data_IF_025212050302
#
_entry.id   IF_025212050302
#
_cell.length_a   1.000
_cell.length_b   1.000
_cell.length_c   1.000
_cell.angle_alpha   90.00
_cell.angle_beta   90.00
_cell.angle_gamma   90.00
#
_symmetry.space_group_name_H-M   'P 1'
#
loop_
_entity.id
_entity.type
_entity.pdbx_description
1 polymer ?
#
# COMPACT_ATOMS: atom_id res chain seq x y z
N UNK A 1 -10.75 18.63 34.30
CA UNK A 1 -10.89 18.97 32.72
C UNK A 1 -9.95 17.85 32.35
N UNK A 2 -10.36 16.84 32.02
CA UNK A 2 -9.32 16.07 31.18
C UNK A 2 -8.25 16.65 30.07
N UNK A 3 -6.85 15.99 30.89
CA UNK A 3 -5.79 16.57 29.84
C UNK A 3 -6.36 16.51 28.72
N UNK A 4 -6.18 17.06 27.84
CA UNK A 4 -6.16 17.11 25.88
C UNK A 4 -5.27 15.89 25.92
N UNK A 5 -4.81 14.88 25.73
CA UNK A 5 -3.47 14.17 25.49
C UNK A 5 -3.23 14.67 24.04
N UNK A 6 -1.80 15.01 23.76
CA UNK A 6 -1.16 16.13 22.97
C UNK A 6 -1.56 14.65 21.28
N UNK A 7 -2.18 15.09 20.48
CA UNK A 7 -2.37 13.79 19.29
C UNK A 7 -0.96 14.48 18.56
N UNK A 8 -0.38 13.18 17.78
CA UNK A 8 0.69 12.79 17.10
C UNK A 8 -0.03 13.48 15.98
N UNK A 9 1.19 13.49 14.53
CA UNK A 9 0.99 13.69 12.97
C UNK A 9 1.42 12.24 12.56
N UNK A 10 0.41 11.80 12.36
CA UNK A 10 0.50 10.18 11.31
C UNK A 10 1.62 10.30 10.24
N UNK A 11 2.93 9.96 9.95
CA UNK A 11 3.49 9.88 8.55
C UNK A 11 3.60 8.45 7.98
N UNK A 12 3.18 7.76 6.94
CA UNK A 12 2.92 7.13 6.41
C UNK A 12 3.02 6.56 5.00
N UNK A 13 3.40 5.66 4.54
CA UNK A 13 3.22 5.17 3.02
C UNK A 13 2.15 5.35 2.84
N UNK A 14 2.33 5.76 1.03
CA UNK A 14 0.83 5.49 0.32
C UNK A 14 0.64 4.39 -0.25
N UNK A 15 -0.01 3.34 0.90
CA UNK A 15 -0.66 2.52 0.26
C UNK A 15 -1.49 1.47 1.08
N UNK A 16 -2.38 0.53 0.98
CA UNK A 16 -2.91 0.05 1.63
C UNK A 16 -2.69 -0.05 3.36
N UNK A 17 -1.32 -0.62 3.32
CA UNK A 17 -1.00 -1.14 4.62
C UNK A 17 -0.48 0.43 5.78
N UNK A 18 0.02 1.49 4.81
CA UNK A 18 -0.13 2.91 5.90
C UNK A 18 -1.92 3.45 6.13
N UNK A 19 -2.78 2.98 4.80
CA UNK A 19 -3.67 3.14 5.46
C UNK A 19 -4.45 3.06 6.37
N UNK A 20 -4.12 1.21 6.85
CA UNK A 20 -4.66 0.64 7.96
C UNK A 20 -4.00 1.04 9.13
N UNK A 21 -2.61 1.60 9.03
CA UNK A 21 -1.94 2.03 10.26
C UNK A 21 -2.97 3.33 10.46
N UNK A 22 -3.14 4.36 9.61
CA UNK A 22 -4.03 5.12 9.61
C UNK A 22 -5.36 4.95 10.60
N UNK A 23 -5.96 4.13 9.94
CA UNK A 23 -7.39 3.64 10.31
C UNK A 23 -7.03 3.39 11.93
N UNK A 24 -5.95 2.37 12.54
CA UNK A 24 -5.76 1.53 13.48
C UNK A 24 -5.78 3.19 14.55
N UNK A 25 -4.61 3.62 14.48
CA UNK A 25 -3.54 4.81 15.34
C UNK A 25 -5.31 5.98 15.13
N UNK A 26 -6.27 5.87 14.67
CA UNK A 26 -7.12 6.77 14.47
C UNK A 26 -8.04 6.18 15.70
N UNK A 27 -8.20 5.02 15.44
CA UNK A 27 -9.48 4.14 16.47
C UNK A 27 -8.93 4.55 17.60
N UNK A 28 -7.99 4.51 18.18
CA UNK A 28 -7.07 4.94 19.08
C UNK A 28 -7.33 6.00 20.11
N UNK A 29 -7.45 7.34 19.36
CA UNK A 29 -7.15 8.91 19.09
C UNK A 29 -5.86 9.31 19.32
N UNK A 30 -5.23 8.85 18.96
CA UNK A 30 -3.66 9.01 19.43
C UNK A 30 -3.30 9.80 17.92
N UNK A 31 -3.91 10.11 17.00
CA UNK A 31 -3.49 10.94 15.78
C UNK A 31 -4.08 11.95 15.35
N UNK A 32 -4.17 13.16 14.66
CA UNK A 32 -5.28 13.87 14.42
C UNK A 32 -4.62 14.85 12.98
N UNK A 33 -3.21 14.35 12.52
CA UNK A 33 -2.77 14.89 11.54
C UNK A 33 -2.34 13.94 10.78
N UNK A 34 -2.53 13.76 9.27
CA UNK A 34 -1.53 12.22 8.41
C UNK A 34 -1.23 13.12 7.54
N UNK A 35 -0.06 12.34 7.30
CA UNK A 35 0.73 12.94 5.89
C UNK A 35 0.73 11.42 5.21
N UNK A 36 0.90 11.16 4.20
CA UNK A 36 1.25 9.85 3.11
C UNK A 36 2.03 10.80 2.63
N UNK A 37 4.05 9.89 1.80
CA UNK A 37 4.87 9.94 2.33
C UNK A 37 5.54 8.61 1.34
N UNK A 38 6.21 9.31 0.35
CA UNK A 38 6.94 7.99 -0.06
C UNK A 38 8.21 7.83 0.31
N UNK A 39 8.33 6.67 0.90
CA UNK A 39 9.69 6.23 1.25
C UNK A 39 11.28 6.81 1.26
N UNK A 40 11.44 6.79 -0.34
CA UNK A 40 12.64 8.16 -0.89
C UNK A 40 12.40 9.05 -0.19
N UNK A 41 11.48 9.72 0.26
CA UNK A 41 11.31 10.92 0.03
C UNK A 41 11.93 10.92 2.26
N UNK A 42 11.77 10.26 2.82
CA UNK A 42 11.99 10.21 4.18
C UNK A 42 13.42 9.88 4.20
N UNK A 43 14.09 8.63 3.49
CA UNK A 43 15.53 8.39 3.05
C UNK A 43 16.57 9.81 2.52
N UNK A 44 15.70 10.20 1.92
CA UNK A 44 16.68 11.95 1.89
C UNK A 44 16.17 12.80 2.42
N UNK A 45 15.61 12.66 3.91
CA UNK A 45 15.47 13.69 4.73
C UNK A 45 14.36 15.25 4.05
N UNK A 46 13.34 14.80 2.90
CA UNK A 46 13.01 15.80 2.32
C UNK A 46 11.16 15.80 3.57
N UNK A 47 11.34 14.85 3.80
CA UNK A 47 10.19 15.16 5.23
C UNK A 47 10.96 14.98 6.63
N UNK A 48 10.48 16.31 7.02
CA UNK A 48 10.63 16.92 8.56
C UNK A 48 9.90 15.97 9.43
N UNK A 49 11.13 14.78 10.21
CA UNK A 49 10.53 14.49 11.45
C UNK A 49 10.94 14.87 12.97
N UNK A 50 9.82 15.20 13.81
CA UNK A 50 9.70 15.60 15.21
C UNK A 50 9.32 14.48 16.31
N UNK A 51 10.00 15.07 17.51
CA UNK A 51 8.83 14.29 18.45
C UNK A 51 7.50 14.11 18.57
N UNK A 52 6.84 14.98 17.91
CA UNK A 52 5.33 14.67 17.84
C UNK A 52 4.50 14.22 16.51
N UNK A 53 5.66 12.91 15.87
CA UNK A 53 5.24 12.15 15.09
C UNK A 53 5.08 10.44 15.18
N UNK A 54 4.25 9.62 15.09
CA UNK A 54 4.13 8.42 14.38
C UNK A 54 4.39 8.17 13.05
N UNK A 55 5.72 7.38 12.91
CA UNK A 55 5.88 6.55 11.43
C UNK A 55 5.31 5.48 11.44
N UNK A 56 4.82 4.98 10.16
CA UNK A 56 4.80 3.43 10.09
C UNK A 56 5.21 2.94 8.92
N UNK A 57 5.19 1.77 8.37
CA UNK A 57 5.69 1.47 6.81
C UNK A 57 6.66 2.00 6.05
N UNK A 58 7.30 3.23 6.58
CA UNK A 58 8.70 4.05 6.29
C UNK A 58 9.77 3.57 7.20
N UNK A 59 10.97 3.64 6.57
CA UNK A 59 12.48 3.60 7.28
C UNK A 59 12.40 4.71 8.22
N UNK A 60 13.19 3.73 9.00
CA UNK A 60 13.15 4.70 10.80
C UNK A 60 14.27 6.47 10.31
N UNK A 61 13.80 7.22 11.23
CA UNK A 61 14.37 8.42 11.17
C UNK A 61 14.32 9.27 12.55
N UNK A 62 15.78 9.33 12.46
CA UNK A 62 16.15 9.74 14.31
C UNK A 62 15.45 10.83 14.58
N UNK A 63 14.69 11.41 15.74
CA UNK A 63 13.68 11.99 16.31
C UNK A 63 12.38 11.81 16.34
N UNK A 64 12.03 10.90 15.77
CA UNK A 64 10.45 10.70 15.65
C UNK A 64 10.14 10.23 17.18
N UNK A 65 9.13 10.35 17.66
CA UNK A 65 8.54 9.42 18.46
C UNK A 65 7.84 8.33 19.31
N UNK A 66 7.35 7.29 17.42
CA UNK A 66 7.43 6.25 17.79
C UNK A 66 7.64 5.74 16.03
N UNK A 67 7.99 4.76 15.88
CA UNK A 67 7.94 4.41 14.51
C UNK A 67 7.36 2.48 14.13
N UNK A 68 6.76 2.21 13.59
CA UNK A 68 6.25 1.35 13.59
C UNK A 68 6.32 0.58 12.18
N UNK A 69 7.52 -0.90 12.15
CA UNK A 69 8.17 -1.58 10.83
C UNK A 69 7.77 -3.03 10.99
N UNK A 70 8.23 -3.53 9.87
CA UNK A 70 8.26 -4.74 9.65
C UNK A 70 9.42 -5.00 8.34
N UNK A 71 10.06 -3.90 8.00
CA UNK A 71 11.03 -5.05 7.04
C UNK A 71 12.29 -5.29 7.67
N UNK A 72 12.38 -6.09 7.09
CA UNK A 72 14.10 -6.75 7.37
C UNK A 72 15.32 -5.82 7.64
N UNK A 73 15.03 -5.00 6.15
CA UNK A 73 16.24 -3.92 5.58
C UNK A 73 16.22 -3.26 6.82
N UNK A 74 15.52 -2.69 7.71
CA UNK A 74 15.23 -2.11 8.48
C UNK A 74 16.15 -2.45 9.80
N UNK A 75 15.90 -3.62 10.68
CA UNK A 75 16.92 -4.05 11.51
C UNK A 75 18.29 -4.29 10.94
N UNK A 76 18.76 -4.24 10.22
CA UNK A 76 20.33 -4.31 9.25
C UNK A 76 20.62 -2.99 9.43
N UNK A 77 19.69 -1.84 8.92
CA UNK A 77 20.35 -0.48 8.93
C UNK A 77 20.02 0.45 10.07
N UNK A 78 19.74 -0.03 11.06
CA UNK A 78 19.56 0.33 12.49
C UNK A 78 19.93 -0.26 13.87
N UNK A 79 20.49 0.30 14.73
CA UNK A 79 20.83 -0.36 16.04
C UNK A 79 19.19 0.01 16.55
N UNK A 80 19.22 -1.24 17.39
CA UNK A 80 17.72 -1.58 18.47
C UNK A 80 17.61 0.05 18.92
N UNK A 81 16.21 0.49 19.32
CA UNK A 81 16.17 1.49 19.82
C UNK A 81 14.82 1.49 20.38
N UNK A 82 14.38 1.41 21.80
CA UNK A 82 13.09 1.62 22.36
C UNK A 82 12.07 2.48 21.55
N UNK A 83 11.81 3.24 20.61
CA UNK A 83 10.99 3.72 20.19
C UNK A 83 10.82 3.55 18.36
N UNK A 84 11.64 2.22 18.49
CA UNK A 84 11.39 1.54 17.39
C UNK A 84 10.53 0.52 17.01
N UNK A 85 9.44 0.11 16.91
CA UNK A 85 8.65 -1.20 16.99
C UNK A 85 8.79 -2.06 15.91
N UNK A 86 9.59 -2.66 15.81
CA UNK A 86 9.81 -3.82 14.03
C UNK A 86 9.76 -5.30 14.85
N UNK A 87 9.06 -5.79 13.97
CA UNK A 87 8.50 -7.36 13.80
C UNK A 87 8.69 -7.59 12.38
N UNK A 88 10.29 -8.38 11.61
CA UNK A 88 10.53 -8.30 10.31
C UNK A 88 9.44 -10.05 10.15
N UNK A 89 9.22 -10.59 11.17
CA UNK A 89 8.01 -11.77 10.78
C UNK A 89 6.53 -11.15 10.73
N UNK A 90 6.28 -10.14 11.39
CA UNK A 90 5.09 -9.56 10.73
C UNK A 90 4.75 -9.43 9.26
N UNK A 91 3.50 -9.76 9.17
CA UNK A 91 3.42 -9.98 7.36
C UNK A 91 3.00 -8.20 6.74
N UNK A 92 3.03 -7.37 7.54
CA UNK A 92 2.55 -5.85 7.42
C UNK A 92 2.70 -4.90 8.66
N UNK A 93 3.25 -3.38 8.41
CA UNK A 93 3.34 -2.69 9.17
C UNK A 93 2.15 -2.27 10.11
N UNK A 94 0.57 -2.47 9.50
CA UNK A 94 -0.62 -2.46 10.27
C UNK A 94 -0.38 -4.21 11.23
N UNK A 95 -0.32 -5.13 11.06
CA UNK A 95 -0.14 -5.85 11.93
C UNK A 95 0.91 -5.19 13.19
N UNK A 96 2.31 -4.94 12.62
CA UNK A 96 2.78 -4.73 13.88
C UNK A 96 1.65 -3.76 15.00
N UNK A 97 1.29 -2.39 14.51
CA UNK A 97 0.42 -1.75 15.26
C UNK A 97 -0.63 -2.28 15.74
N UNK A 98 -1.18 -3.01 15.58
CA UNK A 98 -2.69 -3.68 15.82
C UNK A 98 -2.41 -4.77 17.17
N UNK A 99 -0.87 -5.86 17.33
CA UNK A 99 -0.47 -6.15 18.13
C UNK A 99 -0.15 -5.83 19.05
N UNK A 100 1.15 -4.34 18.89
CA UNK A 100 1.27 -3.52 19.70
C UNK A 100 0.18 -2.87 20.71
N UNK A 101 -0.66 -2.64 20.06
CA UNK A 101 -1.88 -1.87 21.02
C UNK A 101 -3.19 -3.06 21.30
N UNK A 102 -2.50 -3.85 21.43
CA UNK A 102 -3.42 -5.46 22.22
C UNK A 102 -4.85 -5.91 20.82
N UNK A 103 -4.18 -5.91 19.61
CA UNK A 103 -4.77 -6.86 18.86
C UNK A 103 -6.72 -6.74 19.37
N UNK A 104 -7.33 -7.98 18.88
CA UNK A 104 -8.76 -8.17 19.15
C UNK A 104 -9.23 -7.04 20.74
N UNK A 105 -8.36 -7.46 21.50
CA UNK A 105 -8.71 -6.39 22.81
C UNK A 105 -9.16 -4.79 22.62
N UNK A 106 -8.53 -4.00 21.62
CA UNK A 106 -8.25 -2.93 21.47
C UNK A 106 -9.00 -2.73 20.48
N UNK A 107 -9.36 -3.31 19.36
CA UNK A 107 -9.75 -3.30 18.18
C UNK A 107 -11.23 -3.88 17.86
N UNK A 108 -11.89 -3.53 16.85
CA UNK A 108 -13.40 -3.97 16.61
C UNK A 108 -13.44 -5.28 15.63
N UNK A 109 -13.85 -6.27 16.14
CA UNK A 109 -13.59 -7.61 15.53
C UNK A 109 -13.88 -7.61 14.13
N UNK A 110 -14.73 -6.91 13.74
CA UNK A 110 -15.29 -6.58 12.21
C UNK A 110 -14.20 -6.26 11.20
N UNK A 111 -13.08 -5.64 11.89
CA UNK A 111 -12.22 -5.21 11.26
C UNK A 111 -11.04 -6.48 10.82
N UNK A 112 -11.22 -7.76 11.33
CA UNK A 112 -10.84 -8.85 10.79
C UNK A 112 -10.29 -9.52 9.06
N UNK A 113 -11.77 -8.94 8.55
CA UNK A 113 -11.24 -9.49 7.11
C UNK A 113 -10.43 -8.22 6.34
N UNK A 114 -10.62 -6.95 6.75
CA UNK A 114 -9.60 -6.19 6.80
C UNK A 114 -8.03 -5.82 7.28
N UNK A 115 -8.10 -6.34 8.03
CA UNK A 115 -6.36 -6.76 8.58
C UNK A 115 -5.87 -8.04 7.95
N UNK A 116 -7.39 -8.97 7.35
CA UNK A 116 -6.47 -10.29 6.76
C UNK A 116 -6.44 -10.02 5.31
N UNK A 117 -6.74 -9.14 4.96
CA UNK A 117 -6.49 -7.98 3.20
C UNK A 117 -4.72 -7.14 3.33
N UNK A 118 -4.70 -6.96 4.57
CA UNK A 118 -3.20 -5.92 4.47
C UNK A 118 -2.22 -6.68 4.75
N UNK A 119 -2.09 -7.83 5.53
CA UNK A 119 -1.43 -8.56 5.82
C UNK A 119 -1.27 -9.39 4.43
N UNK A 120 -1.86 -10.21 3.43
CA UNK A 120 -2.03 -10.95 2.45
C UNK A 120 -1.74 -10.01 1.41
N UNK A 121 -1.92 -8.48 1.65
CA UNK A 121 -1.25 -7.95 0.01
C UNK A 121 0.20 -7.42 0.78
N UNK A 122 0.96 -6.90 1.42
CA UNK A 122 1.42 -6.65 1.76
C UNK A 122 3.23 -7.60 1.49
N UNK A 123 2.58 -8.61 2.50
CA UNK A 123 3.18 -10.13 2.39
C UNK A 123 3.05 -10.82 0.92
N UNK A 124 2.56 -10.17 -0.20
CA UNK A 124 2.13 -10.85 -1.52
C UNK A 124 1.92 -12.05 -1.64
N UNK A 125 0.56 -12.40 -0.33
CA UNK A 125 0.20 -14.39 -0.49
C UNK A 125 -0.81 -13.90 -1.12
N UNK A 126 -1.44 -13.56 -2.30
CA UNK A 126 -2.42 -13.89 -3.00
C UNK A 126 -2.61 -15.04 -3.68
N UNK A 127 -3.85 -15.66 -3.70
CA UNK A 127 -3.87 -16.72 -5.07
C UNK A 127 -3.87 -16.61 -6.12
N UNK A 128 -3.67 -17.32 -7.53
CA UNK A 128 -3.73 -16.89 -8.47
C UNK A 128 -5.43 -16.16 -8.95
N UNK A 129 -6.37 -16.85 -8.44
CA UNK A 129 -7.93 -16.75 -8.74
C UNK A 129 -7.99 -15.13 -8.11
N UNK A 130 -7.45 -14.71 -6.26
CA UNK A 130 -7.54 -13.41 -6.36
C UNK A 130 -6.70 -12.33 -7.32
N UNK A 131 -6.16 -12.68 -7.68
CA UNK A 131 -4.49 -12.15 -8.03
C UNK A 131 -5.48 -11.37 -9.67
N UNK A 132 -6.41 -12.72 -10.52
CA UNK A 132 -7.38 -12.33 -11.41
C UNK A 132 -8.18 -11.63 -11.91
N UNK A 133 -9.38 -11.78 -10.42
CA UNK A 133 -10.22 -11.76 -10.21
C UNK A 133 -10.62 -10.79 -8.62
N UNK A 134 -9.85 -9.74 -8.10
CA UNK A 134 -9.84 -9.75 -7.23
C UNK A 134 -11.50 -8.76 -6.72
N UNK A 135 -11.44 -9.22 -5.38
CA UNK A 135 -12.88 -8.33 -4.79
C UNK A 135 -13.05 -8.14 -3.14
N UNK A 136 -13.78 -7.29 -2.83
CA UNK A 136 -13.37 -6.73 -1.12
C UNK A 136 -12.09 -5.97 -0.89
N UNK A 137 -11.58 -6.08 -0.04
CA UNK A 137 -10.46 -5.29 0.77
C UNK A 137 -9.49 -6.19 -0.57
N UNK A 138 -9.39 -7.43 -0.68
CA UNK A 138 -8.36 -7.20 -1.73
C UNK A 138 -8.45 -6.49 -3.13
N UNK A 139 -9.31 -6.23 -3.47
CA UNK A 139 -9.66 -5.54 -5.37
C UNK A 139 -9.18 -3.99 -4.54
N UNK A 140 -9.99 -3.11 -3.02
CA UNK A 140 -9.40 -1.76 -2.30
C UNK A 140 -8.21 -1.79 -2.40
N UNK A 141 -7.15 -2.95 -1.61
CA UNK A 141 -5.42 -2.92 -1.59
C UNK A 141 -5.26 -2.78 -2.92
N UNK A 142 -6.05 -3.08 -4.20
CA UNK A 142 -5.24 -3.21 -5.29
C UNK A 142 -5.25 -1.59 -6.28
N UNK A 143 -6.57 -0.83 -5.62
CA UNK A 143 -6.98 0.28 -6.34
C UNK A 143 -5.98 1.14 -5.68
N UNK A 144 -5.44 1.05 -3.87
CA UNK A 144 -4.45 1.90 -3.07
C UNK A 144 -3.08 1.93 -3.68
N UNK A 145 -2.75 0.51 -4.04
CA UNK A 145 -1.60 0.80 -4.54
C UNK A 145 -1.03 1.21 -5.95
N UNK A 146 0.02 2.00 -5.63
CA UNK A 146 0.52 2.76 -6.69
C UNK A 146 0.91 2.58 -8.06
N UNK A 147 1.57 1.07 -7.91
CA UNK A 147 1.71 0.17 -8.70
C UNK A 147 1.41 -0.32 -9.68
N UNK A 148 -0.52 -0.51 -9.51
CA UNK A 148 -1.41 -0.55 -9.82
C UNK A 148 -1.68 0.44 -11.48
N UNK A 149 -1.34 1.65 -11.22
CA UNK A 149 -1.03 2.85 -12.26
C UNK A 149 -1.94 3.23 -12.41
N UNK A 150 -3.63 3.75 -11.92
CA UNK A 150 -4.51 4.17 -11.87
C UNK A 150 -4.27 5.32 -11.82
N UNK A 151 -3.42 5.96 -10.95
CA UNK A 151 -2.79 7.14 -10.67
C UNK A 151 -2.48 8.03 -12.28
N UNK A 152 -2.10 7.53 -12.66
CA UNK A 152 -1.98 7.91 -14.52
C UNK A 152 -3.69 8.50 -14.70
N UNK A 153 -4.40 8.23 -14.55
CA UNK A 153 -5.58 8.77 -15.02
C UNK A 153 -5.78 9.77 -14.19
N UNK A 154 -6.55 10.91 -14.54
CA UNK A 154 -6.13 12.38 -14.01
C UNK A 154 -7.85 12.80 -14.10
N UNK A 155 -8.84 11.96 -14.53
CA UNK A 155 -10.34 12.46 -14.65
C UNK A 155 -11.05 12.04 -13.44
N UNK A 156 -10.42 11.59 -12.22
CA UNK A 156 -11.37 11.22 -10.96
C UNK A 156 -11.85 12.50 -10.58
N UNK A 157 -12.89 12.25 -9.96
CA UNK A 157 -13.77 13.58 -9.44
C UNK A 157 -12.62 14.04 -8.10
N UNK A 158 -11.96 13.10 -7.35
CA UNK A 158 -11.15 13.58 -6.38
C UNK A 158 -9.89 12.68 -6.36
N UNK A 159 -8.99 13.41 -6.27
CA UNK A 159 -7.28 12.87 -6.05
C UNK A 159 -7.44 11.49 -5.47
N UNK A 160 -6.56 10.73 -5.93
CA UNK A 160 -5.85 9.39 -4.83
C UNK A 160 -5.74 10.32 -3.68
N UNK A 161 -5.01 10.95 -3.41
CA UNK A 161 -4.41 11.62 -2.43
C UNK A 161 -5.52 11.74 -1.06
N UNK A 162 -6.80 12.74 -1.78
CA UNK A 162 -8.15 13.14 -1.23
C UNK A 162 -8.79 11.32 -0.50
N UNK A 163 -9.03 10.03 -2.15
CA UNK A 163 -9.43 9.76 -1.16
C UNK A 163 -8.94 8.63 0.02
N UNK A 164 -7.65 8.58 -0.52
CA UNK A 164 -6.99 7.82 0.62
C UNK A 164 -7.12 8.10 2.25
N UNK A 165 -7.53 9.61 2.19
CA UNK A 165 -7.79 10.63 3.80
C UNK A 165 -8.91 10.22 3.78
N UNK A 166 -10.13 10.15 2.82
CA UNK A 166 -11.72 9.90 3.47
C UNK A 166 -11.65 8.22 3.31
N UNK A 167 -10.55 7.36 3.04
CA UNK A 167 -10.83 5.95 3.21
C UNK A 167 -10.47 5.57 4.48
N UNK A 168 -10.08 6.61 5.56
CA UNK A 168 -9.50 6.05 6.89
C UNK A 168 -10.52 6.11 7.38
N UNK A 169 -11.88 7.31 7.30
CA UNK A 169 -12.73 6.75 7.65
C UNK A 169 -13.75 6.48 7.59
N UNK A 170 -13.91 5.80 6.36
CA UNK A 170 -14.95 4.90 5.63
C UNK A 170 -14.24 3.82 6.18
N UNK A 171 -12.59 3.13 6.02
CA UNK A 171 -12.67 1.55 6.54
C UNK A 171 -12.83 1.83 8.32
N UNK A 172 -12.95 2.83 8.65
CA UNK A 172 -13.72 2.92 10.47
C UNK A 172 -15.20 2.40 11.03
N UNK A 173 -15.62 3.43 9.73
CA UNK A 173 -17.30 2.95 9.62
C UNK A 173 -18.34 2.38 9.26
N UNK A 174 -17.57 1.95 7.88
CA UNK A 174 -18.30 1.36 6.85
C UNK A 174 -18.26 -0.29 6.69
N UNK A 175 -18.73 -0.78 5.77
CA UNK A 175 -18.66 -2.44 5.59
C UNK A 175 -17.98 -2.43 4.19
N UNK A 176 -16.70 -2.98 3.58
CA UNK A 176 -16.51 -3.27 2.92
C UNK A 176 -17.64 -3.01 1.30
N UNK A 177 -18.93 -3.40 1.32
CA UNK A 177 -19.60 -3.84 0.27
C UNK A 177 -19.68 -2.89 0.04
N UNK A 178 -20.35 -1.80 1.10
CA UNK A 178 -20.65 0.15 1.36
C UNK A 178 -19.52 0.74 0.69
N UNK A 179 -17.89 0.62 1.70
CA UNK A 179 -16.73 1.74 0.89
C UNK A 179 -16.75 1.49 -1.16
N UNK A 180 -16.93 -0.16 -1.72
CA UNK A 180 -16.72 -0.64 -3.12
C UNK A 180 -18.08 0.59 -3.50
N UNK A 181 -19.20 0.63 -2.97
CA UNK A 181 -20.54 1.42 -3.50
C UNK A 181 -19.95 3.04 -3.59
N UNK A 182 -18.95 3.66 -2.98
CA UNK A 182 -19.01 4.64 -3.01
C UNK A 182 -18.65 5.49 -4.10
N UNK A 183 -19.42 6.53 -4.39
CA UNK A 183 -18.95 6.81 -6.56
C UNK A 183 -17.69 7.17 -6.17
N UNK A 184 -16.80 7.64 -5.24
CA UNK A 184 -15.27 8.24 -5.66
C UNK A 184 -14.19 5.99 -5.52
N UNK A 185 -14.78 5.53 -4.93
CA UNK A 185 -14.12 4.42 -5.13
C UNK A 185 -14.80 3.42 -6.44
N UNK A 186 -15.94 4.02 -6.69
CA UNK A 186 -16.82 2.99 -7.71
C UNK A 186 -15.89 3.25 -9.15
N UNK A 187 -15.96 4.48 -9.48
CA UNK A 187 -15.29 5.14 -10.55
C UNK A 187 -13.84 4.91 -10.96
N UNK A 188 -13.33 4.04 -9.81
CA UNK A 188 -11.60 3.48 -9.87
C UNK A 188 -12.33 2.27 -10.31
N UNK A 189 -12.86 1.59 -9.28
CA UNK A 189 -13.35 0.26 -9.48
C UNK A 189 -13.82 -0.33 -11.17
N UNK A 190 -14.48 0.66 -11.50
CA UNK A 190 -14.72 0.78 -13.00
C UNK A 190 -13.81 0.67 -14.15
N UNK A 191 -13.20 1.69 -13.66
CA UNK A 191 -11.80 2.32 -14.63
C UNK A 191 -10.56 0.77 -14.31
N UNK A 192 -10.74 0.02 -13.30
CA UNK A 192 -9.81 -1.25 -12.89
C UNK A 192 -10.09 -2.42 -13.65
N UNK A 193 -11.35 -2.83 -13.95
CA UNK A 193 -11.90 -3.29 -14.60
C UNK A 193 -12.49 -3.11 -16.04
N UNK A 194 -12.31 -1.96 -16.45
CA UNK A 194 -12.06 -1.51 -17.82
C UNK A 194 -10.45 -2.10 -18.40
N UNK A 195 -9.35 -1.55 -17.67
CA UNK A 195 -7.99 -1.80 -18.57
C UNK A 195 -7.78 -3.14 -17.77
N UNK A 196 -8.64 -4.16 -17.24
CA UNK A 196 -8.03 -5.32 -16.67
C UNK A 196 -7.51 -6.27 -18.05
N UNK A 197 -8.83 -6.25 -19.01
CA UNK A 197 -8.35 -7.00 -20.29
C UNK A 197 -7.27 -6.99 -21.23
N UNK A 198 -7.19 -5.59 -21.35
CA UNK A 198 -6.43 -5.02 -21.82
C UNK A 198 -4.74 -4.77 -21.55
N UNK A 199 -4.61 -4.98 -20.37
CA UNK A 199 -3.79 -4.91 -19.32
C UNK A 199 -2.70 -6.66 -19.10
N UNK A 200 -3.82 -7.87 -19.21
CA UNK A 200 -3.83 -9.31 -19.06
C UNK A 200 -3.11 -9.60 -20.63
N UNK A 201 -3.67 -8.96 -21.96
CA UNK A 201 -3.03 -8.90 -23.20
C UNK A 201 -1.94 -8.36 -23.21
N UNK A 202 -1.68 -7.11 -23.08
CA UNK A 202 -0.48 -6.32 -22.79
C UNK A 202 0.65 -7.22 -22.13
N UNK A 203 0.68 -7.92 -20.87
CA UNK A 203 1.41 -8.79 -20.18
C UNK A 203 1.39 -10.30 -20.93
N UNK A 204 0.74 -10.55 -21.50
CA UNK A 204 1.53 -11.65 -22.56
C UNK A 204 2.02 -11.40 -23.87
N UNK A 205 1.50 -10.06 -24.69
CA UNK A 205 2.46 -9.64 -25.83
C UNK A 205 3.84 -9.51 -25.63
N UNK A 206 4.26 -8.60 -24.07
CA UNK A 206 4.70 -7.80 -23.94
C UNK A 206 6.14 -9.07 -23.01
N UNK A 207 6.08 -9.94 -22.79
CA UNK A 207 6.70 -10.71 -21.96
C UNK A 207 7.29 -11.44 -22.51
N UNK A 208 8.18 -11.96 -21.80
CA UNK A 208 8.86 -12.92 -22.24
C UNK A 208 9.96 -14.09 -21.08
N UNK A 209 10.21 -15.05 -21.49
CA UNK A 209 10.31 -16.06 -20.04
C UNK A 209 11.77 -16.65 -20.39
N UNK A 210 12.16 -16.21 -19.31
CA UNK A 210 14.09 -17.13 -18.93
C UNK A 210 13.93 -18.18 -17.64
N UNK A 211 13.41 -19.10 -18.00
CA UNK A 211 13.36 -20.20 -16.88
C UNK A 211 12.56 -19.95 -15.51
N UNK A 212 12.96 -19.22 -14.17
CA UNK A 212 11.61 -18.90 -13.81
C UNK A 212 11.79 -17.48 -13.75
N UNK A 213 12.19 -16.77 -14.40
CA UNK A 213 12.32 -15.18 -14.51
C UNK A 213 11.14 -15.00 -15.91
N UNK A 214 10.21 -13.45 -15.56
CA UNK A 214 10.03 -12.76 -16.33
C UNK A 214 9.91 -11.79 -16.64
N UNK A 215 10.84 -11.45 -17.69
CA UNK A 215 10.48 -9.54 -18.10
C UNK A 215 9.48 -9.37 -18.82
N UNK A 216 8.96 -8.09 -18.36
CA UNK A 216 7.71 -7.80 -19.14
C UNK A 216 8.46 -6.01 -19.50
N UNK A 217 8.91 -6.06 -21.01
CA UNK A 217 9.25 -4.90 -21.47
C UNK A 217 8.27 -3.78 -22.54
N UNK A 218 7.70 -3.49 -21.89
CA UNK A 218 6.75 -2.22 -22.10
C UNK A 218 7.64 -0.38 -22.86
N UNK A 219 8.85 -0.62 -23.00
CA UNK A 219 9.32 -0.18 -23.42
C UNK A 219 8.84 0.37 -25.05
N UNK A 220 8.41 0.11 -25.98
CA UNK A 220 7.75 0.14 -27.76
C UNK A 220 5.98 0.02 -27.21
N UNK A 221 5.66 0.32 -26.03
CA UNK A 221 4.21 0.52 -25.74
C UNK A 221 3.91 2.26 -25.92
N UNK A 222 3.18 2.52 -26.25
CA UNK A 222 2.31 3.78 -26.29
C UNK A 222 1.59 3.56 -24.88
N UNK A 223 0.57 2.84 -24.60
CA UNK A 223 -0.03 3.15 -23.31
C UNK A 223 0.17 1.95 -22.56
N UNK A 224 0.47 2.40 -21.14
CA UNK A 224 0.94 1.24 -20.07
C UNK A 224 -0.70 1.15 -19.34
N UNK A 225 -1.75 -0.35 -19.58
CA UNK A 225 -2.63 -0.27 -19.17
C UNK A 225 -2.36 -0.74 -17.48
N UNK A 226 -3.20 0.04 -16.36
CA UNK A 226 -3.41 -0.47 -15.57
C UNK A 226 -4.39 -2.21 -14.92
N UNK A 227 -3.43 -2.14 -13.64
CA UNK A 227 -3.90 -3.93 -13.37
C UNK A 227 -2.95 -4.06 -12.06
N UNK A 228 -2.86 -4.66 -11.35
CA UNK A 228 -2.54 -5.48 -10.14
C UNK A 228 -1.11 -6.53 -10.51
N UNK A 229 -0.05 -5.79 -10.53
CA UNK A 229 1.24 -6.37 -10.54
C UNK A 229 0.96 -7.63 -10.55
N UNK A 230 0.52 -8.51 -9.84
CA UNK A 230 0.63 -10.44 -9.20
C UNK A 230 -0.16 -10.68 -10.06
N UNK A 231 -0.79 -10.31 -11.31
CA UNK A 231 -1.47 -10.89 -12.43
C UNK A 231 -0.15 -11.56 -13.31
N UNK A 232 1.42 -11.01 -13.10
CA UNK A 232 2.19 -11.60 -13.83
C UNK A 232 2.66 -13.13 -13.91
N UNK A 233 2.12 -13.25 -12.22
CA UNK A 233 2.78 -14.39 -11.73
C UNK A 233 1.17 -15.57 -12.19
N UNK A 234 0.02 -14.78 -12.22
CA UNK A 234 -0.83 -15.66 -12.19
C UNK A 234 -1.38 -16.45 -14.09
N UNK A 235 -0.33 -15.45 -14.44
CA UNK A 235 -0.33 -15.85 -16.03
C UNK A 235 0.61 -16.64 -16.49
N UNK A 236 1.79 -16.74 -15.67
CA UNK A 236 3.54 -17.10 -15.73
C UNK A 236 3.74 -17.88 -14.63
N UNK A 237 2.50 -19.15 -13.93
CA UNK A 237 3.34 -19.43 -12.88
C UNK A 237 4.68 -20.23 -12.42
N UNK A 238 5.09 -21.18 -13.89
CA UNK A 238 6.69 -21.34 -13.17
C UNK A 238 7.72 -20.01 -12.65
N UNK A 239 7.16 -18.93 -13.28
CA UNK A 239 7.99 -17.63 -12.62
C UNK A 239 7.82 -17.38 -11.21
N UNK A 240 8.83 -16.87 -10.41
CA UNK A 240 8.81 -16.26 -9.18
C UNK A 240 9.62 -15.32 -9.10
N UNK A 241 10.24 -15.04 -10.26
CA UNK A 241 10.46 -13.03 -10.47
C UNK A 241 9.92 -13.06 -12.15
N UNK A 242 9.73 -11.37 -11.91
CA UNK A 242 9.54 -10.62 -12.89
C UNK A 242 10.72 -9.06 -12.80
N UNK A 243 10.52 -8.88 -13.87
CA UNK A 243 11.25 -7.59 -14.12
C UNK A 243 10.52 -7.05 -15.32
N UNK A 244 9.81 -5.72 -14.95
CA UNK A 244 9.56 -4.46 -15.68
C UNK A 244 10.90 -3.28 -16.22
N UNK A 245 10.30 -3.65 -17.48
CA UNK A 245 11.62 -2.49 -18.55
C UNK A 245 10.47 -1.47 -18.74
N UNK A 246 10.87 -0.25 -18.58
CA UNK A 246 10.34 0.83 -18.51
C UNK A 246 11.05 1.86 -19.27
N UNK A 247 10.34 3.25 -19.84
CA UNK A 247 11.11 4.31 -20.05
C UNK A 247 11.23 4.85 -18.64
N UNK A 248 12.23 5.74 -18.29
CA UNK A 248 12.36 6.45 -17.71
C UNK A 248 11.87 8.12 -17.84
N UNK A 249 11.54 9.20 -16.92
CA UNK A 249 10.57 10.67 -17.68
C UNK A 249 11.75 11.03 -18.73
N UNK A 250 10.58 11.17 -19.58
CA UNK A 250 11.10 11.74 -21.28
C UNK A 250 11.94 10.88 -21.62
N UNK A 251 12.60 9.46 -21.33
CA UNK A 251 12.54 8.52 -21.99
C UNK A 251 14.44 8.56 -21.48
N UNK A 252 14.81 9.28 -20.73
CA UNK A 252 16.36 9.64 -20.41
C UNK A 252 16.86 8.16 -19.69
N UNK A 253 15.66 7.55 -19.65
CA UNK A 253 17.02 5.70 -18.79
C UNK A 253 15.83 5.18 -19.31
N UNK A 254 16.51 3.74 -18.86
CA UNK A 254 15.62 2.38 -18.98
C UNK A 254 15.76 2.32 -17.55
N UNK A 255 14.10 2.40 -16.84
CA UNK A 255 13.71 1.61 -15.77
C UNK A 255 13.59 0.27 -15.44
N UNK A 256 13.93 -0.42 -14.67
CA UNK A 256 13.71 -2.07 -14.35
C UNK A 256 13.05 -2.05 -12.89
N UNK A 257 11.49 -2.71 -12.48
CA UNK A 257 11.18 -2.33 -11.64
C UNK A 257 10.96 -3.68 -11.34
#
# INVERSE_FOLDING_TARGET
>A
MAEVANKFRLVTRSDFDGLVCAVLLKHLNLIDDIKFVHPKDMQDGIIEISDQDISTNLPYVEGVHLAFDHHLSETIRNEKKDNHIIDPEAPSAARVVYDHYGAEKAFPAEWKDMMEAVDKGDSAQFSKEEALDPKDWDLLNFLMDARTGLGRFREFRISNYALMMDLIDYCRNHNIDEIIALPDVKERVELYFEQDTKFKAQIKRCSTVHQNLVVLDLRNEEIIHAGNRFVIYALFPECNISIHVLWGLKQQNTVFA
#
